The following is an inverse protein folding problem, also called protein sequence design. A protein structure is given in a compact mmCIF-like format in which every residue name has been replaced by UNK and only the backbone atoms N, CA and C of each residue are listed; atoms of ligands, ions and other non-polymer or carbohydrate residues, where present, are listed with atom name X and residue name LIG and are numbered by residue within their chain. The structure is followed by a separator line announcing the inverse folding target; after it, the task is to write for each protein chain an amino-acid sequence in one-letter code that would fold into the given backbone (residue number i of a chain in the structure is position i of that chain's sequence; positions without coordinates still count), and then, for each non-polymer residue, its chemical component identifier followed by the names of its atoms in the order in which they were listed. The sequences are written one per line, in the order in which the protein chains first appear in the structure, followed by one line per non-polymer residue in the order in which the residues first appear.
data_IF_011964008225
#
_entry.id   IF_011964008225
#
_cell.length_a   1.000
_cell.length_b   1.000
_cell.length_c   1.000
_cell.angle_alpha   90.00
_cell.angle_beta   90.00
_cell.angle_gamma   90.00
#
_symmetry.space_group_name_H-M   'P 1'
#
loop_
_entity.id
_entity.type
_entity.pdbx_description
1 polymer ?
#
# COMPACT_ATOMS: atom_id res chain seq x y z
N UNK A 1 8.43 13.04 16.10
CA UNK A 1 7.53 13.26 14.91
C UNK A 1 7.13 12.24 14.92
N UNK A 2 6.12 11.89 14.17
CA UNK A 2 5.22 11.04 13.67
C UNK A 2 5.63 11.32 12.30
N UNK A 3 6.45 10.51 11.36
CA UNK A 3 6.57 10.70 9.98
C UNK A 3 5.10 9.45 9.48
N UNK A 4 4.41 10.22 8.67
CA UNK A 4 2.96 9.58 8.36
C UNK A 4 3.73 8.95 7.31
N UNK A 5 3.00 7.72 7.08
CA UNK A 5 3.75 6.81 5.66
C UNK A 5 3.25 7.01 4.55
N UNK A 6 1.93 7.31 4.70
CA UNK A 6 0.89 7.91 3.70
C UNK A 6 0.16 9.49 4.01
N UNK A 7 0.63 10.44 3.10
CA UNK A 7 -0.06 11.82 3.39
C UNK A 7 -0.87 11.88 1.84
N UNK A 8 -2.05 12.50 2.58
CA UNK A 8 -3.07 12.72 1.52
C UNK A 8 -2.84 14.35 1.04
N UNK A 9 -2.55 14.24 -0.27
CA UNK A 9 -1.96 15.83 -0.69
C UNK A 9 -3.60 16.29 -1.48
N UNK A 10 -4.44 16.08 -1.68
CA UNK A 10 -5.55 16.41 -2.18
C UNK A 10 -6.25 17.48 -1.88
N UNK A 11 -6.50 18.32 -3.13
CA UNK A 11 -6.90 19.93 -2.53
C UNK A 11 -8.80 19.47 -2.35
N UNK A 12 -9.42 20.59 -2.28
CA UNK A 12 -11.05 20.95 -2.25
C UNK A 12 -11.75 20.55 -3.40
N UNK A 13 -10.43 20.56 -4.67
CA UNK A 13 -11.03 19.98 -5.94
C UNK A 13 -11.24 18.21 -5.77
N UNK A 14 -10.83 17.96 -5.66
CA UNK A 14 -10.90 16.39 -5.28
C UNK A 14 -11.80 15.80 -4.89
N UNK A 15 -12.51 14.73 -5.74
CA UNK A 15 -13.94 13.93 -6.20
C UNK A 15 -13.89 13.27 -4.34
N UNK A 16 -12.45 12.79 -4.02
CA UNK A 16 -12.42 12.35 -2.84
C UNK A 16 -12.05 13.19 -1.60
N UNK A 17 -12.57 13.37 -0.51
CA UNK A 17 -12.01 14.29 0.33
C UNK A 17 -11.99 13.84 1.83
N UNK A 18 -11.62 14.15 2.86
CA UNK A 18 -11.14 13.76 3.89
C UNK A 18 -11.01 12.53 4.24
N UNK A 19 -9.81 12.17 3.22
CA UNK A 19 -9.05 11.02 3.34
C UNK A 19 -8.18 10.13 4.38
N UNK A 20 -8.46 9.49 5.16
CA UNK A 20 -7.39 9.06 6.15
C UNK A 20 -7.22 7.61 5.62
N UNK A 21 -5.89 7.30 5.59
CA UNK A 21 -5.58 6.17 4.66
C UNK A 21 -4.71 5.03 6.43
N UNK A 22 -4.72 4.28 6.33
CA UNK A 22 -4.38 3.53 7.36
C UNK A 22 -2.95 2.28 6.79
N UNK A 23 -2.39 2.04 7.06
CA UNK A 23 -2.02 0.63 7.13
C UNK A 23 -1.37 -0.20 7.88
N UNK A 24 -1.25 -1.67 8.06
CA UNK A 24 -0.99 -2.60 8.66
C UNK A 24 0.00 -3.42 8.24
N UNK A 25 0.83 -3.97 8.62
CA UNK A 25 1.55 -2.86 9.53
C UNK A 25 2.10 -2.16 9.24
N UNK A 26 2.15 -1.16 10.03
CA UNK A 26 2.30 0.52 10.21
C UNK A 26 4.00 0.40 9.15
N UNK A 27 4.50 -0.20 9.68
CA UNK A 27 5.67 -0.44 8.76
C UNK A 27 6.16 -1.71 8.20
N UNK A 28 5.94 -1.71 6.67
CA UNK A 28 5.68 -2.76 6.09
C UNK A 28 6.71 -3.19 5.31
N UNK A 29 7.24 -4.52 4.52
CA UNK A 29 8.53 -5.28 4.33
C UNK A 29 8.29 -5.62 2.70
N UNK A 30 9.31 -5.25 2.16
CA UNK A 30 9.33 -6.26 1.10
C UNK A 30 8.78 -7.29 0.76
N UNK A 31 8.34 -8.13 -0.43
CA UNK A 31 7.41 -9.73 -0.03
C UNK A 31 7.00 -9.56 1.10
N UNK A 32 6.12 -9.15 1.62
CA UNK A 32 4.61 -9.59 2.74
C UNK A 32 3.83 -8.51 2.46
N UNK A 33 2.78 -9.14 3.15
CA UNK A 33 1.21 -8.34 2.89
C UNK A 33 0.82 -7.15 3.94
N UNK A 34 0.54 -6.61 3.17
CA UNK A 34 -0.13 -5.17 4.23
C UNK A 34 -1.58 -5.02 3.79
N UNK A 35 -1.97 -4.97 5.08
CA UNK A 35 -3.37 -4.32 4.88
C UNK A 35 -3.57 -2.37 4.44
N UNK A 36 -4.11 -2.17 3.02
CA UNK A 36 -4.66 -0.81 2.99
C UNK A 36 -6.08 -0.26 3.03
N UNK A 37 -6.18 0.05 4.36
CA UNK A 37 -7.37 1.19 4.65
C UNK A 37 -7.83 2.45 4.20
N UNK A 38 -8.75 3.00 3.39
CA UNK A 38 -9.12 4.41 3.24
C UNK A 38 -10.56 4.30 3.41
N UNK A 39 -10.62 5.80 3.73
CA UNK A 39 -11.80 6.24 4.52
C UNK A 39 -11.80 7.46 4.07
N UNK A 40 -13.08 7.59 3.32
CA UNK A 40 -13.34 9.16 3.43
C UNK A 40 -14.59 9.43 3.23
N UNK A 41 -14.90 10.76 1.50
CA UNK A 41 -16.40 10.61 1.48
C UNK A 41 -16.48 11.48 0.20
N UNK A 42 -17.06 10.76 -1.01
CA UNK A 42 -17.32 11.15 -2.38
C UNK A 42 -18.24 11.86 -2.31
N UNK A 43 -17.57 13.18 -3.08
CA UNK A 43 -18.66 14.22 -3.70
C UNK A 43 -19.65 14.11 -4.29
N UNK A 44 -19.25 13.15 -4.91
CA UNK A 44 -20.21 12.48 -6.40
C UNK A 44 -19.98 11.03 -6.64
N UNK A 45 -20.52 10.46 -7.23
CA UNK A 45 -20.34 8.81 -7.99
C UNK A 45 -19.40 8.86 -8.41
N UNK A 46 -18.85 7.38 -8.49
CA UNK A 46 -17.14 6.95 -9.01
C UNK A 46 -17.22 5.80 -9.59
N UNK A 47 -17.24 5.63 -11.03
CA UNK A 47 -16.47 3.79 -11.22
C UNK A 47 -15.50 3.52 -11.20
N UNK A 48 -15.32 2.54 -10.25
CA UNK A 48 -13.92 2.36 -9.55
C UNK A 48 -12.92 1.36 -10.31
N UNK A 49 -14.40 1.00 -11.73
CA UNK A 49 -13.46 -0.23 -12.39
C UNK A 49 -12.45 1.12 -14.17
N UNK A 50 -12.86 2.19 -13.72
CA UNK A 50 -12.37 3.32 -14.66
C UNK A 50 -11.78 4.33 -13.94
N UNK A 51 -11.26 4.29 -12.98
CA UNK A 51 -10.26 4.93 -12.15
C UNK A 51 -9.03 4.98 -12.49
N UNK A 52 -8.47 5.61 -13.35
CA UNK A 52 -7.01 5.70 -13.88
C UNK A 52 -5.88 6.17 -12.41
N UNK A 53 -4.62 5.67 -12.72
CA UNK A 53 -3.92 5.81 -11.36
C UNK A 53 -2.14 5.97 -11.86
N UNK A 54 -1.67 7.17 -12.44
CA UNK A 54 -0.55 7.84 -12.32
C UNK A 54 0.40 7.41 -11.10
N UNK A 55 1.30 6.35 -11.09
CA UNK A 55 2.55 5.85 -10.03
C UNK A 55 3.47 6.60 -10.55
N UNK A 56 4.26 7.37 -9.63
CA UNK A 56 5.69 8.16 -9.93
C UNK A 56 6.54 7.59 -8.81
N UNK A 57 7.53 6.64 -8.85
CA UNK A 57 8.42 6.29 -7.72
C UNK A 57 9.49 7.16 -7.72
N UNK A 58 9.87 7.88 -6.82
CA UNK A 58 11.35 8.57 -6.76
C UNK A 58 12.28 7.38 -5.63
N UNK A 59 13.27 7.78 -5.77
CA UNK A 59 14.70 7.21 -5.00
C UNK A 59 15.74 8.72 -4.66
N UNK A 60 15.08 9.45 -3.49
CA UNK A 60 15.95 10.90 -3.33
C UNK A 60 15.22 11.79 -4.16
N UNK A 61 15.90 12.31 -4.44
CA UNK A 61 15.67 13.45 -5.69
C UNK A 61 15.20 12.99 -7.46
N UNK A 62 15.92 11.50 -7.40
CA UNK A 62 15.83 11.21 -8.45
C UNK A 62 14.51 9.99 -9.14
N UNK A 63 13.93 10.79 -10.28
CA UNK A 63 12.74 10.01 -10.72
C UNK A 63 12.96 8.66 -11.16
N UNK A 64 12.50 7.77 -11.00
CA UNK A 64 12.57 6.48 -11.18
C UNK A 64 12.02 5.84 -12.16
N UNK A 65 10.48 5.66 -12.14
CA UNK A 65 9.54 5.05 -12.31
C UNK A 65 8.36 6.12 -12.67
N UNK A 66 7.87 6.03 -13.83
CA UNK A 66 6.55 6.84 -13.95
C UNK A 66 5.59 5.66 -14.85
N UNK A 67 4.29 5.29 -14.40
CA UNK A 67 2.89 4.48 -14.96
C UNK A 67 2.12 4.59 -14.80
N UNK A 68 1.22 4.45 -15.54
CA UNK A 68 -0.34 5.06 -15.66
C UNK A 68 -0.60 3.44 -15.80
N UNK A 69 -1.88 3.35 -15.00
CA UNK A 69 -2.31 1.93 -14.54
C UNK A 69 -4.49 2.49 -14.38
N UNK A 70 -4.84 0.75 -14.62
CA UNK A 70 -6.10 1.09 -14.15
C UNK A 70 -6.43 1.31 -12.76
N UNK A 71 -7.00 1.26 -12.13
CA UNK A 71 -7.33 0.75 -10.66
C UNK A 71 -6.97 -0.63 -10.30
N UNK A 72 -8.66 -1.11 -11.20
CA UNK A 72 -8.27 -2.51 -11.30
C UNK A 72 -7.16 -3.09 -11.08
N UNK A 73 -6.13 -2.83 -12.59
CA UNK A 73 -4.56 -3.28 -12.77
C UNK A 73 -3.69 -2.83 -11.81
N UNK A 74 -3.80 -1.87 -11.15
CA UNK A 74 -2.93 -1.30 -10.03
C UNK A 74 -3.25 -2.52 -8.84
N UNK A 75 -4.27 -2.52 -8.61
CA UNK A 75 -4.85 -3.65 -7.26
C UNK A 75 -4.03 -4.81 -7.72
N UNK A 76 -4.09 -5.17 -9.12
CA UNK A 76 -3.75 -7.08 -9.40
C UNK A 76 -2.36 -6.76 -9.24
N UNK A 77 -1.76 -5.91 -9.84
CA UNK A 77 -0.05 -5.89 -9.78
C UNK A 77 0.51 -5.86 -8.30
N UNK A 78 -0.29 -6.10 -7.52
CA UNK A 78 -0.07 -5.76 -5.66
C UNK A 78 -1.23 -7.19 -5.43
N UNK A 79 -1.88 -7.77 -5.98
CA UNK A 79 -2.01 -9.25 -5.21
C UNK A 79 -3.04 -9.06 -4.48
N UNK A 80 -4.15 -7.91 -5.58
CA UNK A 80 -5.06 -7.33 -5.39
C UNK A 80 -6.13 -7.31 -6.13
N UNK A 81 -7.52 -7.13 -5.36
CA UNK A 81 -8.57 -6.89 -6.10
C UNK A 81 -9.76 -6.01 -5.83
N UNK A 82 -10.30 -5.36 -6.62
CA UNK A 82 -11.20 -4.59 -6.36
C UNK A 82 -12.68 -5.61 -5.71
N UNK A 83 -13.22 -5.26 -4.87
CA UNK A 83 -14.41 -5.80 -4.22
C UNK A 83 -15.54 -4.45 -3.78
N UNK A 84 -16.55 -5.15 -3.19
CA UNK A 84 -17.75 -4.03 -2.52
C UNK A 84 -18.38 -3.49 -4.14
N UNK A 85 -18.92 -2.37 -3.52
CA UNK A 85 -19.55 -1.54 -4.32
C UNK A 85 -18.89 -1.12 -5.15
N UNK A 86 -18.53 -1.57 -6.55
CA UNK A 86 -17.84 -0.28 -7.93
C UNK A 86 -18.19 0.51 -8.10
N UNK A 87 -19.64 1.02 -8.11
CA UNK A 87 -19.92 2.32 -8.69
C UNK A 87 -20.64 3.16 -7.10
N UNK A 88 -19.74 3.09 -5.92
CA UNK A 88 -20.63 4.10 -5.14
C UNK A 88 -21.27 5.06 -5.31
N UNK A 89 -21.98 5.54 -4.58
CA UNK A 89 -22.68 7.09 -4.92
C UNK A 89 -21.80 8.22 -3.73
N UNK A 90 -22.55 9.05 -4.04
CA UNK A 90 -21.76 10.12 -3.24
C UNK A 90 -21.93 9.97 -1.33
N UNK A 91 -21.30 10.39 -1.13
CA UNK A 91 -21.18 10.45 0.42
C UNK A 91 -20.43 9.55 0.97
N UNK A 92 -20.17 8.71 2.32
CA UNK A 92 -19.28 7.77 3.47
C UNK A 92 -18.55 7.03 1.82
N UNK A 93 -17.15 6.80 2.03
CA UNK A 93 -16.71 6.00 1.38
C UNK A 93 -15.55 5.21 2.09
N UNK A 94 -15.82 3.99 2.30
CA UNK A 94 -14.38 2.96 2.86
C UNK A 94 -14.02 1.33 1.49
N UNK A 95 -12.66 1.58 1.34
CA UNK A 95 -12.02 0.59 1.11
C UNK A 95 -11.41 -0.33 1.99
N UNK A 96 -11.25 -1.20 1.48
CA UNK A 96 -9.61 -2.18 2.23
C UNK A 96 -9.52 -3.03 1.72
N UNK A 97 -8.23 -3.26 1.12
CA UNK A 97 -7.19 -4.18 0.28
C UNK A 97 -6.22 -4.60 1.09
N UNK A 98 -5.94 -5.81 1.11
CA UNK A 98 -4.75 -7.02 1.19
C UNK A 98 -3.57 -6.98 0.35
N UNK A 99 -2.56 -5.73 0.05
CA UNK A 99 -1.37 -5.47 -0.74
C UNK A 99 -0.16 -6.44 -0.70
N UNK A 100 -0.03 -7.26 -1.52
CA UNK A 100 1.14 -8.21 -1.31
C UNK A 100 2.26 -7.55 -2.04
N UNK A 101 3.63 -6.67 -1.27
CA UNK A 101 4.27 -5.77 -1.49
C UNK A 101 5.44 -6.98 -2.34
N UNK A 102 5.93 -5.70 -3.62
CA UNK A 102 7.33 -6.45 -3.86
C UNK A 102 8.57 -7.08 -3.30
N UNK A 103 8.80 -8.20 -4.00
CA UNK A 103 10.10 -8.57 -2.78
C UNK A 103 11.08 -8.12 -3.44
N UNK A 104 11.39 -7.56 -5.26
CA UNK A 104 12.20 -6.89 -5.99
C UNK A 104 12.39 -5.98 -6.38
N UNK A 105 12.86 -4.86 -5.13
CA UNK A 105 12.94 -3.31 -5.64
C UNK A 105 13.86 -2.65 -4.63
N UNK A 106 14.40 -2.10 -4.89
CA UNK A 106 15.79 -1.21 -4.51
C UNK A 106 15.48 -0.82 -3.36
N UNK A 107 16.81 -1.58 -2.19
CA UNK A 107 16.94 -1.12 -1.27
C UNK A 107 16.86 0.41 -0.70
N UNK A 108 16.49 1.09 -0.80
CA UNK A 108 16.32 2.52 -0.85
C UNK A 108 14.70 3.03 0.15
N UNK A 109 15.76 4.52 0.51
CA UNK A 109 13.94 5.38 1.32
C UNK A 109 13.18 5.60 -0.70
N UNK A 110 12.21 5.04 0.01
CA UNK A 110 11.16 5.28 -1.30
C UNK A 110 10.00 6.48 -1.71
N UNK A 111 10.29 7.22 -2.07
CA UNK A 111 8.93 8.12 -2.03
C UNK A 111 7.85 7.46 -3.47
N UNK A 112 6.88 7.67 -3.06
CA UNK A 112 5.65 7.12 -3.81
C UNK A 112 4.62 8.22 -4.14
N UNK A 113 4.50 8.84 -5.28
CA UNK A 113 3.38 9.60 -5.83
C UNK A 113 2.06 8.92 -6.35
N UNK A 114 1.25 8.57 -6.01
CA UNK A 114 0.08 8.31 -6.38
C UNK A 114 -1.00 9.15 -7.06
N UNK A 115 -1.35 9.78 -7.84
CA UNK A 115 -2.03 10.65 -8.51
C UNK A 115 -3.61 9.73 -9.38
N UNK A 116 -4.73 9.96 -8.94
CA UNK A 116 -6.01 8.98 -9.63
C UNK A 116 -6.70 10.13 -10.11
N UNK A 117 -7.39 9.73 -11.48
CA UNK A 117 -8.31 10.20 -12.05
C UNK A 117 -9.73 9.55 -11.96
N UNK A 118 -11.01 9.87 -12.44
CA UNK A 118 -11.71 9.43 -12.88
C UNK A 118 -12.01 8.95 -14.44
N UNK A 119 -13.37 8.24 -14.87
CA UNK A 119 -13.18 8.54 -16.05
C UNK A 119 -13.43 9.72 -16.95
N UNK A 120 -14.08 10.25 -16.25
CA UNK A 120 -14.38 12.25 -16.65
C UNK A 120 -13.30 13.01 -16.91
N UNK A 121 -12.30 12.32 -16.36
CA UNK A 121 -10.50 12.92 -16.09
C UNK A 121 -10.49 13.90 -14.96
N UNK A 122 -11.45 13.86 -13.98
CA UNK A 122 -11.18 14.61 -12.76
C UNK A 122 -10.41 14.12 -12.01
N UNK A 123 -9.74 14.88 -11.02
CA UNK A 123 -9.06 14.67 -9.77
C UNK A 123 -9.76 13.39 -8.67
N UNK A 124 -9.46 12.03 -8.96
CA UNK A 124 -9.95 11.45 -7.89
C UNK A 124 -9.14 11.29 -6.46
N UNK A 125 -8.03 10.79 -6.24
CA UNK A 125 -7.18 11.48 -5.21
C UNK A 125 -5.95 11.74 -5.36
N UNK A 126 -4.97 12.36 -4.81
CA UNK A 126 -3.94 12.27 -4.55
C UNK A 126 -2.86 12.05 -3.24
N UNK A 127 -2.17 10.31 -3.65
CA UNK A 127 -1.33 10.31 -2.25
C UNK A 127 0.50 10.66 -2.44
N UNK A 128 1.40 11.12 -1.21
CA UNK A 128 2.68 11.00 -1.11
C UNK A 128 2.88 10.04 0.05
N UNK A 129 2.87 8.97 -0.48
CA UNK A 129 3.65 7.45 0.37
C UNK A 129 5.09 7.42 0.46
N UNK A 130 5.97 8.03 1.78
CA UNK A 130 7.31 7.88 2.27
C UNK A 130 7.27 5.98 2.44
N UNK A 131 7.85 5.16 2.07
CA UNK A 131 8.26 3.75 2.42
C UNK A 131 10.26 3.38 2.70
N UNK A 132 10.46 3.80 3.74
CA UNK A 132 12.02 3.23 3.77
C UNK A 132 12.20 1.53 3.86
N UNK A 133 12.85 1.37 2.94
CA UNK A 133 13.14 -0.05 2.46
C UNK A 133 14.81 -0.39 3.20
N UNK A 134 15.66 0.74 3.32
CA UNK A 134 16.96 1.07 3.56
C UNK A 134 17.53 -0.28 4.40
N UNK A 135 16.38 -0.53 5.83
CA UNK A 135 16.84 -1.18 6.63
C UNK A 135 16.12 -2.50 5.91
N UNK A 136 16.49 -3.79 6.03
CA UNK A 136 16.15 -5.41 5.99
C UNK A 136 15.37 -5.36 7.07
N UNK A 137 14.14 -4.86 8.12
CA UNK A 137 13.79 -4.96 8.81
C UNK A 137 13.18 -6.30 8.64
N UNK A 138 13.74 -7.56 9.47
CA UNK A 138 13.88 -8.87 9.44
C UNK A 138 13.33 -9.21 10.71
N UNK A 139 11.73 -9.44 11.25
CA UNK A 139 11.43 -9.62 12.47
C UNK A 139 12.31 -10.99 12.67
N UNK A 140 13.16 -10.97 13.86
CA UNK A 140 13.49 -12.30 14.61
C UNK A 140 12.25 -13.49 14.31
N UNK A 141 12.21 -14.70 13.59
CA UNK A 141 11.36 -15.69 14.04
C UNK A 141 10.86 -15.60 15.36
N UNK A 142 9.79 -15.62 15.52
CA UNK A 142 9.26 -16.29 16.76
C UNK A 142 10.08 -17.21 17.48
N UNK A 143 10.57 -17.07 18.31
CA UNK A 143 11.61 -18.14 19.29
C UNK A 143 10.40 -18.66 19.98
N UNK A 144 9.78 -19.93 19.24
CA UNK A 144 8.86 -20.41 20.21
C UNK A 144 8.36 -21.73 19.91
N UNK A 145 9.65 -22.44 19.97
CA UNK A 145 9.94 -23.83 20.20
C UNK A 145 11.61 -24.39 20.75
N UNK A 146 12.28 -23.77 21.26
CA UNK A 146 13.46 -24.53 21.88
C UNK A 146 12.85 -25.47 22.30
N UNK A 147 14.00 -26.76 22.29
CA UNK A 147 14.59 -27.93 23.06
C UNK A 147 13.67 -29.35 23.53
N UNK A 148 13.88 -30.42 22.28
CA UNK A 148 14.35 -31.65 23.38
C UNK A 148 14.97 -32.40 22.23
N UNK A 149 16.08 -31.90 21.76
CA UNK A 149 17.21 -32.73 21.23
C UNK A 149 17.40 -33.65 22.59
N UNK A 150 16.94 -35.19 22.56
CA UNK A 150 17.92 -36.01 23.63
C UNK A 150 18.72 -36.74 22.97
N UNK A 151 19.69 -36.20 23.52
CA UNK A 151 21.13 -37.46 23.36
C UNK A 151 20.80 -38.21 24.46
N UNK A 152 20.83 -39.15 23.64
CA UNK A 152 21.09 -40.55 24.33
C UNK A 152 22.24 -41.08 23.78
N UNK A 153 23.41 -40.33 24.67
CA UNK A 153 25.02 -41.04 24.63
C UNK A 153 25.09 -42.71 25.03
N UNK A 154 25.49 -43.42 23.74
CA UNK A 154 26.21 -44.70 23.58
C UNK A 154 27.09 -45.28 24.69
N UNK A 155 26.88 -45.65 25.71
CA UNK A 155 27.81 -46.53 26.63
C UNK A 155 28.47 -47.69 26.35
N UNK A 156 29.06 -48.55 25.55
CA UNK A 156 30.22 -49.90 25.71
C UNK A 156 30.20 -50.12 27.29
N UNK A 157 29.95 -51.34 27.24
CA UNK A 157 30.97 -52.39 27.75
C UNK A 157 30.27 -53.06 27.73
#
# INVERSE_FOLDING_TARGET
MSIRLVEDVSDGTYVLDRLTVTLTPALPWLGHQVCWEMNGHLKEPVDLTRVTCNVIMKFGPVKMLERNHSLPGLLESLGARLSGDLRPAAGPWRQTWNLQLPEAVPVAEHRILLRARTDSGQNFLALDIALDFSHRFRPSPADGAAGSRVLHGSHRR
#
